data_IF_379516314711
#
_entry.id   IF_379516314711
#
_cell.length_a   1.000
_cell.length_b   1.000
_cell.length_c   1.000
_cell.angle_alpha   90.00
_cell.angle_beta   90.00
_cell.angle_gamma   90.00
#
_symmetry.space_group_name_H-M   'P 1'
#
loop_
_entity.id
_entity.type
_entity.pdbx_description
1 polymer ?
#
# COMPACT_ATOMS: atom_id res chain seq x y z
N UNK A 1 -66.01 -25.10 -10.09
CA UNK A 1 -64.70 -25.99 -9.40
C UNK A 1 -63.77 -24.16 -9.39
N UNK A 2 -64.06 -23.34 -8.37
CA UNK A 2 -63.39 -21.99 -8.44
C UNK A 2 -61.65 -22.71 -7.76
N UNK A 3 -60.41 -22.45 -8.78
CA UNK A 3 -59.32 -22.46 -8.52
C UNK A 3 -58.88 -21.63 -7.91
N UNK A 4 -58.21 -21.43 -6.29
CA UNK A 4 -57.38 -20.49 -5.62
C UNK A 4 -55.81 -20.87 -6.13
N UNK A 5 -55.46 -19.41 -6.77
CA UNK A 5 -54.25 -19.23 -6.95
C UNK A 5 -53.77 -18.35 -5.74
N UNK A 6 -52.91 -19.55 -5.12
CA UNK A 6 -51.75 -18.83 -3.89
C UNK A 6 -51.10 -18.22 -4.53
N UNK A 7 -50.13 -16.49 -4.42
CA UNK A 7 -49.26 -16.22 -5.25
C UNK A 7 -48.16 -15.97 -3.86
N UNK A 8 -47.22 -16.66 -3.88
CA UNK A 8 -46.57 -16.31 -2.86
C UNK A 8 -45.34 -15.68 -3.03
N UNK A 9 -45.39 -14.60 -2.57
CA UNK A 9 -44.16 -13.31 -2.44
C UNK A 9 -42.95 -13.62 -1.53
N UNK A 10 -41.97 -13.76 -2.11
CA UNK A 10 -40.69 -13.98 -1.44
C UNK A 10 -39.94 -12.61 -2.11
N UNK A 11 -39.76 -12.10 -0.02
CA UNK A 11 -39.19 -11.18 -0.47
C UNK A 11 -37.49 -11.03 -0.49
N UNK A 12 -36.24 -11.27 -1.01
CA UNK A 12 -34.82 -11.53 -1.15
C UNK A 12 -34.99 -9.91 -0.52
N UNK A 13 -34.30 -10.08 0.92
CA UNK A 13 -33.19 -9.22 1.26
C UNK A 13 -32.34 -9.27 1.09
N UNK A 14 -31.76 -8.77 -0.60
CA UNK A 14 -29.98 -8.46 -0.71
C UNK A 14 -29.26 -7.71 0.27
N UNK A 15 -28.78 -8.11 1.39
CA UNK A 15 -27.37 -7.44 2.21
C UNK A 15 -26.51 -7.40 1.37
N UNK A 16 -26.26 -5.68 0.50
CA UNK A 16 -25.26 -5.45 0.09
C UNK A 16 -24.14 -5.49 1.26
N UNK A 17 -23.68 -5.83 1.08
CA UNK A 17 -22.26 -6.00 2.20
C UNK A 17 -21.37 -4.78 1.31
N UNK A 18 -21.66 -3.47 1.79
CA UNK A 18 -20.71 -2.45 2.22
C UNK A 18 -19.35 -2.53 2.39
N UNK A 19 -18.07 -3.15 1.47
CA UNK A 19 -17.14 -3.69 1.79
C UNK A 19 -16.77 -1.40 2.13
N UNK A 20 -16.55 -1.13 3.31
CA UNK A 20 -16.19 -0.19 4.26
C UNK A 20 -14.56 0.08 3.09
N UNK A 21 -14.76 0.96 2.36
CA UNK A 21 -13.16 0.84 1.63
C UNK A 21 -12.34 1.91 2.67
N UNK A 22 -11.71 0.87 3.49
CA UNK A 22 -10.80 1.93 4.43
C UNK A 22 -9.73 3.23 4.01
N UNK A 23 -9.59 3.81 4.71
CA UNK A 23 -9.11 4.93 4.17
C UNK A 23 -7.89 5.25 3.68
N UNK A 24 -7.01 4.08 4.18
CA UNK A 24 -5.86 3.79 3.84
C UNK A 24 -5.68 2.94 2.68
N UNK A 25 -6.62 1.67 2.71
CA UNK A 25 -6.36 0.67 2.22
C UNK A 25 -6.51 1.28 0.52
N UNK A 26 -5.63 0.87 0.01
CA UNK A 26 -5.41 1.16 -1.92
C UNK A 26 -4.69 1.21 -2.50
N UNK A 27 -4.38 2.25 -3.54
CA UNK A 27 -3.12 2.64 -4.40
C UNK A 27 -2.71 4.12 -3.57
N UNK A 28 -1.98 4.05 -3.66
CA UNK A 28 -0.87 5.84 -3.36
C UNK A 28 0.17 6.18 -4.33
N UNK A 29 0.21 7.45 -4.97
CA UNK A 29 1.30 7.42 -5.99
C UNK A 29 2.23 8.49 -5.46
N UNK A 30 3.58 8.99 -5.96
CA UNK A 30 4.09 9.74 -5.91
C UNK A 30 4.70 9.89 -7.21
N UNK A 31 5.00 11.15 -8.30
CA UNK A 31 5.55 10.68 -8.92
C UNK A 31 6.53 12.11 -9.00
N UNK A 32 7.41 11.72 -10.03
CA UNK A 32 8.71 12.87 -9.93
C UNK A 32 9.00 12.93 -11.00
N UNK A 33 8.94 13.30 -12.23
CA UNK A 33 9.35 13.21 -13.14
C UNK A 33 8.47 12.11 -14.19
N UNK A 34 9.10 11.42 -14.88
CA UNK A 34 8.71 10.14 -15.36
C UNK A 34 8.68 8.92 -14.43
N UNK A 35 9.10 8.77 -13.12
CA UNK A 35 9.42 8.08 -12.24
C UNK A 35 8.32 8.06 -11.03
N UNK A 36 7.36 6.87 -11.48
CA UNK A 36 6.09 7.02 -10.40
C UNK A 36 6.73 5.79 -9.27
N UNK A 37 6.42 6.26 -7.83
CA UNK A 37 6.42 5.73 -7.16
C UNK A 37 5.11 5.34 -6.27
N UNK A 38 5.17 3.80 -6.18
CA UNK A 38 3.50 3.09 -6.34
C UNK A 38 3.64 2.11 -4.97
N UNK A 39 2.53 2.34 -4.19
CA UNK A 39 2.65 1.34 -2.54
C UNK A 39 1.25 1.38 -2.94
N UNK A 40 0.71 0.47 -2.30
CA UNK A 40 -0.22 -0.56 -2.52
C UNK A 40 -0.39 -1.15 -1.16
N UNK A 41 -1.58 -0.64 -0.62
CA UNK A 41 -2.03 -1.07 1.02
C UNK A 41 -3.59 -1.60 0.69
N UNK A 42 -2.99 -2.87 1.94
CA UNK A 42 -4.51 -3.90 2.33
C UNK A 42 -4.50 -3.88 4.24
N UNK A 43 -5.62 -3.74 4.50
CA UNK A 43 -6.36 -3.96 5.67
C UNK A 43 -6.04 -5.57 6.16
N UNK A 44 -5.22 -5.69 7.35
CA UNK A 44 -5.53 -7.02 7.93
C UNK A 44 -6.30 -6.63 8.75
N UNK A 45 -6.45 -8.00 9.85
CA UNK A 45 -7.12 -8.18 11.06
C UNK A 45 -6.27 -6.96 12.04
N UNK A 46 -5.02 -7.14 12.83
CA UNK A 46 -4.39 -6.61 13.46
C UNK A 46 -3.25 -5.16 12.61
N UNK A 47 -3.79 -4.57 11.86
CA UNK A 47 -3.26 -3.67 10.99
C UNK A 47 -3.00 -3.24 9.39
N UNK A 48 -2.17 -3.35 9.08
CA UNK A 48 -2.21 -3.06 7.65
C UNK A 48 -1.00 -4.16 7.06
N UNK A 49 -1.14 -4.59 5.37
CA UNK A 49 0.47 -4.82 4.98
C UNK A 49 0.15 -4.24 3.53
N UNK A 50 1.42 -4.05 3.17
CA UNK A 50 1.85 -3.21 1.73
C UNK A 50 3.22 -3.88 1.12
N UNK A 51 2.99 -3.43 -0.50
CA UNK A 51 3.94 -3.61 -1.33
C UNK A 51 4.06 -2.24 -1.63
N UNK A 52 5.27 -2.24 -2.38
CA UNK A 52 5.61 -0.85 -3.43
C UNK A 52 6.69 -1.22 -4.50
N UNK A 53 6.43 -0.73 -5.10
CA UNK A 53 7.13 -0.59 -6.96
C UNK A 53 7.52 1.03 -7.46
N UNK A 54 8.59 0.90 -7.97
CA UNK A 54 8.67 2.30 -8.96
C UNK A 54 9.07 1.58 -10.14
N UNK A 55 7.95 2.41 -11.00
CA UNK A 55 8.04 2.01 -12.53
C UNK A 55 8.65 4.00 -13.35
N UNK A 56 8.74 3.40 -14.60
CA UNK A 56 9.30 4.78 -15.34
C UNK A 56 7.68 5.07 -16.75
N UNK A 57 7.45 6.24 -16.58
CA UNK A 57 5.62 6.08 -17.42
C UNK A 57 6.59 6.73 -18.54
N UNK A 58 5.63 7.06 -20.03
CA UNK A 58 5.65 8.09 -21.01
C UNK A 58 4.89 9.42 -20.31
N UNK A 59 5.55 10.12 -21.94
CA UNK A 59 4.83 11.71 -21.45
C UNK A 59 3.23 11.57 -21.38
N UNK A 60 2.50 10.01 -21.80
CA UNK A 60 1.07 10.04 -21.56
C UNK A 60 0.89 9.31 -19.94
N UNK A 61 1.16 9.07 -19.85
CA UNK A 61 1.85 8.72 -17.80
C UNK A 61 1.66 6.73 -18.54
N UNK A 62 1.82 6.21 -19.00
CA UNK A 62 1.47 4.47 -19.42
C UNK A 62 2.96 4.06 -19.04
N UNK A 63 2.87 3.00 -18.56
CA UNK A 63 4.27 2.22 -17.66
C UNK A 63 5.11 1.86 -19.20
N UNK A 64 6.29 2.38 -19.17
CA UNK A 64 7.59 1.97 -19.95
C UNK A 64 8.29 0.87 -19.22
N UNK A 65 8.53 0.46 -18.11
CA UNK A 65 9.48 0.17 -17.17
C UNK A 65 9.15 -0.48 -15.70
N UNK A 66 9.63 -1.08 -15.90
CA UNK A 66 9.41 -1.41 -13.53
C UNK A 66 11.12 -1.33 -13.53
N UNK A 67 11.49 -0.29 -12.35
CA UNK A 67 12.83 -0.34 -11.80
C UNK A 67 12.86 -1.09 -10.76
N UNK A 68 11.55 -1.46 -9.77
CA UNK A 68 11.88 -2.31 -9.08
C UNK A 68 10.78 -2.82 -8.19
N UNK A 69 10.45 -3.55 -7.87
CA UNK A 69 9.17 -4.07 -7.06
C UNK A 69 9.09 -4.62 -6.03
N UNK A 70 8.87 -4.25 -4.98
CA UNK A 70 9.02 -5.22 -3.69
C UNK A 70 8.39 -6.62 -3.64
N UNK A 71 7.13 -6.81 -4.08
CA UNK A 71 6.61 -7.94 -4.44
C UNK A 71 7.14 -9.06 -5.84
N UNK A 72 8.35 -9.42 -4.88
CA UNK A 72 9.11 -9.85 -6.16
C UNK A 72 9.41 -11.51 -5.33
N UNK A 73 9.91 -12.49 -6.42
CA UNK A 73 10.09 -14.34 -6.29
C UNK A 73 10.92 -14.48 -4.55
N UNK A 74 11.42 -14.71 -4.09
CA UNK A 74 11.94 -15.67 -2.95
C UNK A 74 13.00 -16.72 -3.35
N UNK A 75 14.16 -16.37 -3.95
CA UNK A 75 14.78 -17.16 -5.06
C UNK A 75 14.05 -18.10 -5.61
N UNK A 76 14.18 -19.45 -5.06
CA UNK A 76 13.75 -20.30 -6.12
C UNK A 76 12.30 -21.13 -5.54
N UNK A 77 11.78 -20.72 -4.89
CA UNK A 77 10.96 -20.79 -4.13
C UNK A 77 9.58 -21.16 -4.56
N UNK A 78 9.53 -20.45 -5.36
CA UNK A 78 8.06 -20.54 -6.11
C UNK A 78 7.62 -19.55 -5.80
N UNK A 79 7.58 -18.69 -4.38
CA UNK A 79 7.31 -18.06 -3.60
C UNK A 79 7.22 -16.43 -3.69
N UNK A 80 6.91 -15.68 -3.78
CA UNK A 80 6.85 -14.03 -3.75
C UNK A 80 6.65 -13.34 -2.21
N UNK A 81 7.88 -12.85 -2.10
CA UNK A 81 8.14 -11.77 -0.79
C UNK A 81 6.43 -11.48 -0.51
N UNK A 82 6.13 -12.24 0.92
CA UNK A 82 4.41 -12.13 1.57
C UNK A 82 4.23 -10.21 1.51
N UNK A 83 4.98 -9.74 1.97
CA UNK A 83 4.62 -8.09 2.07
C UNK A 83 5.80 -7.80 2.50
N UNK A 84 5.93 -6.05 1.95
CA UNK A 84 7.63 -5.19 2.20
C UNK A 84 6.97 -4.65 3.68
N UNK A 85 5.58 -4.23 3.77
CA UNK A 85 4.94 -2.94 4.33
C UNK A 85 4.25 -3.89 5.20
N UNK A 86 4.30 -3.60 6.73
CA UNK A 86 3.69 -4.36 7.76
C UNK A 86 3.48 -3.08 8.98
N UNK A 87 2.40 -2.70 9.13
CA UNK A 87 1.72 -1.83 10.69
C UNK A 87 0.35 -2.01 11.34
N UNK A 88 0.35 -1.42 12.28
CA UNK A 88 -0.83 -1.93 13.14
C UNK A 88 -1.64 -1.14 13.18
N UNK A 89 -2.88 -0.42 13.70
CA UNK A 89 -3.82 0.09 13.60
C UNK A 89 -3.49 1.20 13.19
N UNK A 90 -4.56 2.19 12.99
CA UNK A 90 -4.84 3.41 12.55
C UNK A 90 -5.00 4.38 13.89
N UNK A 91 -4.46 5.40 14.23
CA UNK A 91 -4.34 5.98 15.08
C UNK A 91 -5.93 6.99 14.50
N UNK A 92 -6.48 7.88 16.00
CA UNK A 92 -7.81 8.99 15.40
C UNK A 92 -6.89 9.69 14.78
N UNK A 93 -5.66 10.10 14.51
CA UNK A 93 -5.46 11.12 13.26
C UNK A 93 -4.72 10.64 12.12
N UNK A 94 -5.86 9.37 11.99
CA UNK A 94 -5.56 9.14 9.95
C UNK A 94 -3.66 8.11 10.17
N UNK A 95 -3.25 7.88 10.92
CA UNK A 95 -1.81 7.80 11.05
C UNK A 95 -1.51 6.38 11.38
N UNK A 96 -0.50 5.57 10.62
CA UNK A 96 0.37 4.44 10.65
C UNK A 96 1.31 4.02 10.94
N UNK A 97 1.99 3.29 11.60
CA UNK A 97 3.30 3.30 11.79
C UNK A 97 3.77 1.86 12.14
N UNK A 98 4.81 1.23 11.71
CA UNK A 98 5.65 -0.16 11.85
C UNK A 98 6.98 0.12 10.79
N UNK A 99 6.94 -1.21 10.31
CA UNK A 99 8.33 -1.87 9.40
C UNK A 99 8.12 -1.50 8.35
N UNK A 100 9.46 -1.21 7.03
CA UNK A 100 8.84 -1.40 6.42
C UNK A 100 10.55 -2.17 5.59
N UNK A 101 10.18 -3.60 4.87
CA UNK A 101 11.28 -4.28 4.54
C UNK A 101 11.88 -3.55 3.25
N UNK A 102 13.04 -2.99 2.63
CA UNK A 102 13.57 -2.51 1.85
C UNK A 102 14.04 -3.82 1.08
N UNK A 103 12.95 -4.78 0.24
CA UNK A 103 13.59 -5.79 -0.23
C UNK A 103 14.26 -5.87 -1.54
N UNK A 104 14.43 -4.39 -2.04
CA UNK A 104 14.46 -3.84 -3.37
C UNK A 104 16.25 -3.38 -3.96
N UNK A 105 17.01 -3.37 -2.65
CA UNK A 105 18.27 -3.25 -2.86
C UNK A 105 19.12 -3.90 -3.02
N UNK A 106 20.08 -3.35 -3.73
CA UNK A 106 21.37 -4.36 -4.64
C UNK A 106 21.73 -5.33 -3.28
N UNK A 107 21.65 -6.44 -3.41
CA UNK A 107 22.46 -7.73 -2.59
C UNK A 107 23.73 -7.20 -2.27
N UNK A 108 24.05 -6.74 -1.39
CA UNK A 108 25.06 -6.86 -1.10
C UNK A 108 25.60 -7.63 0.21
N UNK A 109 26.42 -7.80 0.62
CA UNK A 109 27.35 -8.96 1.85
C UNK A 109 26.70 -8.18 2.64
N UNK A 110 26.70 -7.17 2.88
CA UNK A 110 27.07 -6.44 4.20
C UNK A 110 24.84 -6.27 4.36
N UNK A 111 24.02 -6.17 3.58
CA UNK A 111 22.56 -6.12 4.03
C UNK A 111 22.01 -7.95 3.69
N UNK A 112 22.62 -8.89 3.50
CA UNK A 112 21.61 -9.59 3.60
C UNK A 112 20.17 -10.29 2.95
N UNK A 113 20.38 -9.08 1.88
CA UNK A 113 19.07 -9.46 0.70
C UNK A 113 18.08 -8.37 0.74
N UNK A 114 18.15 -7.47 2.33
CA UNK A 114 17.56 -6.27 2.36
C UNK A 114 17.30 -5.56 3.49
N UNK A 115 16.74 -4.38 3.74
CA UNK A 115 17.10 -3.39 4.74
C UNK A 115 15.94 -3.16 5.39
N UNK A 116 15.76 -3.25 7.04
CA UNK A 116 14.29 -2.96 7.86
C UNK A 116 14.68 -1.69 7.78
N UNK A 117 13.79 -0.75 7.79
CA UNK A 117 13.17 0.51 8.21
C UNK A 117 11.94 0.65 8.99
N UNK A 118 11.93 1.92 9.53
CA UNK A 118 10.40 2.24 10.28
C UNK A 118 9.99 2.58 9.17
N UNK A 119 8.38 2.33 9.02
CA UNK A 119 7.78 3.70 8.02
C UNK A 119 6.50 4.03 8.81
N UNK A 120 6.26 5.62 8.52
CA UNK A 120 5.01 5.99 9.14
C UNK A 120 4.48 6.63 7.53
N UNK A 121 3.03 6.38 8.07
CA UNK A 121 1.61 7.06 6.89
C UNK A 121 1.07 7.87 7.49
N UNK A 122 0.56 9.13 7.26
CA UNK A 122 -0.45 10.08 7.92
C UNK A 122 -1.00 10.51 6.61
N UNK A 123 -2.55 10.54 6.64
CA UNK A 123 -3.54 11.12 5.93
C UNK A 123 -3.64 12.32 6.48
N UNK A 124 -3.61 13.31 5.22
CA UNK A 124 -3.61 15.00 5.45
C UNK A 124 -4.60 15.56 5.77
N UNK A 125 -5.50 15.09 4.44
CA UNK A 125 -6.84 15.82 4.39
C UNK A 125 -7.71 15.02 4.78
N UNK A 126 -7.88 14.43 5.57
CA UNK A 126 -9.12 13.01 5.52
C UNK A 126 -10.36 13.40 5.40
N UNK A 127 -10.65 15.24 5.80
CA UNK A 127 -12.04 15.38 5.19
C UNK A 127 -12.11 15.07 3.53
N UNK A 128 -11.14 14.75 2.84
CA UNK A 128 -11.44 14.45 1.68
C UNK A 128 -12.18 12.68 1.16
N UNK A 129 -11.62 12.05 2.45
CA UNK A 129 -12.67 10.67 2.12
C UNK A 129 -13.86 10.83 2.16
N UNK A 130 -14.79 9.57 1.37
CA UNK A 130 -16.07 9.50 1.42
C UNK A 130 -15.96 8.21 0.70
N UNK A 131 -16.73 6.94 1.41
CA UNK A 131 -16.48 5.65 1.14
C UNK A 131 -17.52 5.71 -0.56
N UNK A 132 -17.97 6.37 -0.97
CA UNK A 132 -18.81 6.53 -1.93
C UNK A 132 -17.91 7.25 -3.20
N UNK A 133 -16.83 7.66 -2.93
CA UNK A 133 -16.03 8.49 -3.73
C UNK A 133 -15.55 10.03 -3.51
N UNK A 134 -14.48 9.91 -3.39
CA UNK A 134 -14.05 10.98 -2.54
C UNK A 134 -13.94 12.24 -3.35
N UNK A 135 -14.40 13.35 -2.37
CA UNK A 135 -14.37 14.79 -2.79
C UNK A 135 -13.44 15.69 -3.34
N UNK A 136 -12.20 15.01 -2.99
CA UNK A 136 -10.74 15.62 -3.61
C UNK A 136 -9.59 14.49 -2.98
N UNK A 137 -8.34 14.90 -4.35
CA UNK A 137 -7.38 13.57 -3.97
C UNK A 137 -7.05 13.65 -2.68
N UNK A 138 -6.90 12.46 -1.81
CA UNK A 138 -6.59 11.88 -0.42
C UNK A 138 -5.18 12.11 -0.82
N UNK A 139 -4.30 12.64 0.05
CA UNK A 139 -3.19 13.18 0.13
C UNK A 139 -2.61 12.26 1.83
N UNK A 140 -1.47 11.60 1.90
CA UNK A 140 -0.49 11.42 2.71
C UNK A 140 0.71 11.42 2.69
N UNK A 141 1.09 11.73 3.76
CA UNK A 141 3.01 12.06 4.08
C UNK A 141 3.32 10.55 4.05
N UNK A 142 4.48 10.45 3.49
CA UNK A 142 5.27 9.13 3.80
C UNK A 142 6.46 9.45 4.03
N UNK A 143 6.92 8.64 5.09
CA UNK A 143 8.11 8.34 5.72
C UNK A 143 8.62 7.44 6.09
N UNK A 144 9.81 6.96 5.51
CA UNK A 144 10.72 6.07 5.86
C UNK A 144 11.89 6.37 6.55
N UNK A 145 12.20 5.75 7.62
CA UNK A 145 13.89 5.81 8.31
C UNK A 145 14.39 4.57 8.72
N UNK A 146 16.05 4.16 9.09
CA UNK A 146 16.50 3.30 8.97
C UNK A 146 16.18 2.84 10.69
N UNK A 147 15.80 1.39 10.60
CA UNK A 147 15.86 1.36 12.38
C UNK A 147 16.96 1.66 13.20
N UNK A 148 17.41 1.91 14.40
CA UNK A 148 18.37 2.63 15.44
C UNK A 148 19.04 0.92 15.32
N UNK A 149 20.55 0.78 15.75
CA UNK A 149 21.01 -0.70 16.29
C UNK A 149 22.42 -0.29 15.52
N UNK A 150 22.97 -2.01 15.58
CA UNK A 150 24.29 -1.87 15.09
C UNK A 150 24.13 -2.27 13.76
N UNK A 151 24.92 -1.84 12.82
CA UNK A 151 24.78 -1.54 11.32
C UNK A 151 26.34 -1.89 10.86
N UNK A 152 26.79 -2.52 9.37
CA UNK A 152 27.83 -2.64 8.78
C UNK A 152 27.55 -0.64 8.17
N UNK A 153 29.08 -0.16 8.47
CA UNK A 153 29.49 1.22 7.39
C UNK A 153 28.65 1.17 6.37
N UNK A 154 29.47 0.13 5.51
CA UNK A 154 28.64 -0.22 3.90
C UNK A 154 27.67 -0.47 3.52
N UNK A 155 26.41 -0.13 4.97
CA UNK A 155 25.29 -0.86 4.53
C UNK A 155 24.64 0.09 3.60
N UNK A 156 24.24 -0.78 2.45
CA UNK A 156 23.37 0.51 1.31
C UNK A 156 22.18 1.55 1.62
N UNK A 157 22.02 2.54 1.44
CA UNK A 157 20.91 3.07 1.45
C UNK A 157 19.37 2.66 1.29
N UNK A 158 18.07 3.33 1.44
CA UNK A 158 17.30 3.03 0.92
C UNK A 158 16.65 3.23 -0.40
N UNK A 159 16.48 2.13 -1.32
CA UNK A 159 15.87 2.23 -2.88
C UNK A 159 14.67 3.15 -2.69
N UNK A 160 13.83 3.46 -1.63
CA UNK A 160 12.40 3.82 -1.52
C UNK A 160 12.36 5.36 -1.01
N UNK A 161 12.05 6.14 -1.97
CA UNK A 161 11.87 7.47 -1.36
C UNK A 161 11.09 7.82 0.03
N UNK A 162 11.74 8.94 0.53
CA UNK A 162 11.22 9.18 1.92
C UNK A 162 10.66 10.57 2.09
N UNK A 163 10.23 11.24 3.24
CA UNK A 163 9.82 12.31 3.28
C UNK A 163 8.68 13.08 2.00
N UNK A 164 7.97 12.00 1.32
CA UNK A 164 7.35 12.20 0.10
C UNK A 164 6.00 12.77 0.31
N UNK A 165 4.76 13.36 -0.25
CA UNK A 165 3.29 13.47 -0.56
C UNK A 165 2.88 12.34 -1.35
N UNK A 166 1.94 11.43 -0.89
CA UNK A 166 1.95 10.38 -1.57
C UNK A 166 -0.38 10.94 -2.02
N UNK A 167 -0.44 10.69 -3.19
CA UNK A 167 -1.90 10.80 -3.71
C UNK A 167 -2.75 9.42 -4.12
N UNK A 168 -3.94 9.35 -3.39
CA UNK A 168 -4.31 7.91 -3.79
C UNK A 168 -5.04 7.98 -5.25
N UNK A 169 -5.20 6.65 -5.57
CA UNK A 169 -5.73 6.58 -6.82
C UNK A 169 -6.85 6.55 -6.62
#
# INVERSE_FOLDING_TARGET
MKKVMIVLLILMYSTIAFSQQDILSGIWKYQNNNEVFIVNIWKVADGYKGHYKKIIVDANGNQVSVVYNSNKGIGDTGHNWPFAIGTGDMTIDCKIGGTIYDNTVVNTPNAGGFIDGKVTIQVLNSGCYNPTGNTCTLQAQWKVKKMPGLKHPDEPDFNIPTNIILTKQ
#
